data_IF_873714351938
#
_entry.id   IF_873714351938
#
_cell.length_a   1.000
_cell.length_b   1.000
_cell.length_c   1.000
_cell.angle_alpha   90.00
_cell.angle_beta   90.00
_cell.angle_gamma   90.00
#
_symmetry.space_group_name_H-M   'P 1'
#
loop_
_entity.id
_entity.type
_entity.pdbx_description
1 polymer ?
#
# COMPACT_ATOMS: atom_id res chain seq x y z
N UNK A 1 -32.82 23.61 82.58
CA UNK A 1 -31.35 22.93 81.85
C UNK A 1 -32.03 21.56 81.59
N UNK A 2 -31.79 21.31 79.87
CA UNK A 2 -31.81 20.23 79.41
C UNK A 2 -33.12 20.22 78.91
N UNK A 3 -33.44 20.20 77.26
CA UNK A 3 -34.27 20.70 76.40
C UNK A 3 -34.48 18.86 75.89
N UNK A 4 -36.14 18.82 75.26
CA UNK A 4 -36.50 17.47 74.40
C UNK A 4 -37.73 17.39 74.56
N UNK A 5 -38.56 18.10 73.43
CA UNK A 5 -38.96 17.31 72.00
C UNK A 5 -39.63 15.97 72.44
N UNK A 6 -40.94 15.93 71.99
CA UNK A 6 -41.45 16.15 71.01
C UNK A 6 -41.72 15.16 69.84
N UNK A 7 -42.65 14.24 69.49
CA UNK A 7 -43.04 13.32 68.39
C UNK A 7 -44.76 12.99 68.46
N UNK A 8 -45.09 13.62 67.19
CA UNK A 8 -45.95 13.42 66.93
C UNK A 8 -46.21 12.17 65.66
N UNK A 9 -47.22 11.17 65.55
CA UNK A 9 -47.79 10.14 64.65
C UNK A 9 -47.19 10.63 62.70
N UNK A 10 -46.79 9.43 62.22
CA UNK A 10 -47.05 9.32 61.11
C UNK A 10 -47.27 7.95 60.30
N UNK A 11 -48.00 7.98 59.67
CA UNK A 11 -48.72 6.20 58.97
C UNK A 11 -47.76 6.35 58.24
N UNK A 12 -47.45 4.83 57.44
CA UNK A 12 -46.82 4.42 56.59
C UNK A 12 -47.34 4.15 55.34
N UNK A 13 -47.24 5.27 54.21
CA UNK A 13 -47.50 4.70 52.77
C UNK A 13 -46.57 3.48 52.35
N UNK A 14 -47.23 3.27 51.62
CA UNK A 14 -46.79 2.08 50.32
C UNK A 14 -46.23 2.66 49.14
N UNK A 15 -45.05 2.56 49.13
CA UNK A 15 -44.35 3.12 47.57
C UNK A 15 -44.35 2.02 46.54
N UNK A 16 -45.25 2.51 45.58
CA UNK A 16 -45.50 1.65 43.97
C UNK A 16 -44.35 1.83 43.82
N UNK A 17 -42.86 1.22 43.10
CA UNK A 17 -42.13 1.03 42.38
C UNK A 17 -42.41 0.90 40.94
N UNK A 18 -42.58 1.79 40.20
CA UNK A 18 -42.61 1.69 38.91
C UNK A 18 -41.17 1.62 38.32
N UNK A 19 -41.18 0.18 37.94
CA UNK A 19 -39.49 0.02 37.01
C UNK A 19 -39.95 0.71 35.37
N UNK A 20 -39.15 1.15 35.22
CA UNK A 20 -39.44 1.71 33.41
C UNK A 20 -37.82 0.80 33.14
N UNK A 21 -38.55 -0.38 32.00
CA UNK A 21 -37.51 -0.77 31.30
C UNK A 21 -36.83 -0.04 30.10
N UNK A 22 -35.78 0.82 30.34
CA UNK A 22 -35.16 1.50 29.16
C UNK A 22 -34.86 0.44 27.77
N UNK A 23 -35.78 0.33 26.73
CA UNK A 23 -35.12 -0.53 25.72
C UNK A 23 -34.02 0.35 24.79
N UNK A 24 -32.74 -0.14 25.24
CA UNK A 24 -31.82 0.74 24.71
C UNK A 24 -31.76 -0.29 23.36
N UNK A 25 -32.36 0.43 22.07
CA UNK A 25 -32.45 -0.69 20.64
C UNK A 25 -31.35 0.06 19.76
N UNK A 26 -29.71 -0.28 20.10
CA UNK A 26 -28.63 -0.35 19.33
C UNK A 26 -28.75 -0.85 18.09
N UNK A 27 -29.35 0.16 17.09
CA UNK A 27 -29.06 -0.43 15.86
C UNK A 27 -27.74 -0.40 15.77
N UNK A 28 -27.73 -1.31 14.80
CA UNK A 28 -26.07 -1.97 14.19
C UNK A 28 -25.76 -0.80 13.02
N UNK A 29 -25.17 0.30 13.34
CA UNK A 29 -24.61 1.15 12.49
C UNK A 29 -23.57 0.46 11.42
N UNK A 30 -24.20 -0.03 10.71
CA UNK A 30 -23.58 -0.93 9.72
C UNK A 30 -22.62 0.70 8.38
N UNK A 31 -21.70 1.01 9.00
CA UNK A 31 -20.95 2.16 8.56
C UNK A 31 -20.74 1.14 7.14
N UNK A 32 -21.05 1.74 5.91
CA UNK A 32 -20.54 1.27 4.75
C UNK A 32 -19.16 1.78 4.18
N UNK A 33 -18.86 0.76 4.64
CA UNK A 33 -16.90 1.48 4.39
C UNK A 33 -17.18 1.89 2.66
N UNK A 34 -16.62 2.87 2.82
CA UNK A 34 -16.47 3.58 1.30
C UNK A 34 -15.16 3.21 0.44
N UNK A 35 -15.47 1.72 0.04
CA UNK A 35 -14.52 1.33 -0.89
C UNK A 35 -13.78 2.01 -2.27
N UNK A 36 -12.37 2.18 -1.72
CA UNK A 36 -11.65 2.63 -3.18
C UNK A 36 -11.66 1.36 -3.99
N UNK A 37 -11.91 2.50 -5.24
CA UNK A 37 -12.31 2.14 -6.54
C UNK A 37 -10.79 2.39 -7.29
N UNK A 38 -10.35 1.45 -8.55
CA UNK A 38 -8.96 1.97 -9.05
C UNK A 38 -9.01 1.19 -10.56
N UNK A 39 -9.49 2.23 -11.45
CA UNK A 39 -9.36 1.88 -12.82
C UNK A 39 -8.25 2.58 -13.69
N UNK A 40 -7.57 1.18 -14.16
CA UNK A 40 -6.25 1.78 -15.60
C UNK A 40 -7.08 1.99 -16.75
N UNK A 41 -6.50 3.09 -17.08
CA UNK A 41 -6.53 3.67 -18.20
C UNK A 41 -6.21 2.21 -19.29
N UNK A 42 -7.03 2.18 -20.45
CA UNK A 42 -6.67 1.32 -21.71
C UNK A 42 -5.02 1.09 -22.56
N UNK A 43 -4.21 2.47 -22.26
CA UNK A 43 -3.09 2.59 -22.49
C UNK A 43 -1.79 2.32 -21.40
N UNK A 44 -2.48 1.81 -20.13
CA UNK A 44 -1.54 1.83 -18.80
C UNK A 44 -1.22 3.57 -18.67
N UNK A 45 -1.30 4.42 -19.20
CA UNK A 45 -0.93 5.52 -18.58
C UNK A 45 -1.25 6.19 -17.73
N UNK A 46 -2.68 6.35 -17.31
CA UNK A 46 -3.30 6.75 -16.39
C UNK A 46 -4.19 5.82 -15.51
N UNK A 47 -3.97 6.26 -13.84
CA UNK A 47 -4.82 5.43 -12.69
C UNK A 47 -6.08 6.07 -12.61
N UNK A 48 -7.22 6.15 -12.29
CA UNK A 48 -8.28 6.93 -11.69
C UNK A 48 -8.23 6.13 -10.85
N UNK A 49 -8.55 7.25 -9.57
CA UNK A 49 -9.00 6.24 -7.99
C UNK A 49 -10.42 6.79 -7.76
N UNK A 50 -11.21 6.36 -7.24
CA UNK A 50 -12.61 7.05 -6.23
C UNK A 50 -12.35 6.11 -4.86
N UNK A 51 -12.05 7.47 -4.21
CA UNK A 51 -12.47 7.41 -2.57
C UNK A 51 -12.97 8.40 -2.38
N UNK A 52 -14.08 8.24 -1.03
CA UNK A 52 -14.94 9.55 -0.31
C UNK A 52 -15.51 10.16 -1.06
N UNK A 53 -16.19 9.94 -2.31
CA UNK A 53 -16.68 10.20 -3.44
C UNK A 53 -15.68 11.58 -4.44
N UNK A 54 -14.23 11.36 -3.88
CA UNK A 54 -13.50 12.35 -4.76
C UNK A 54 -12.93 11.21 -5.70
N UNK A 55 -12.57 12.16 -7.36
CA UNK A 55 -11.94 11.42 -8.09
C UNK A 55 -10.28 12.02 -8.42
N UNK A 56 -9.22 11.07 -7.77
CA UNK A 56 -7.91 11.15 -8.35
C UNK A 56 -7.85 10.61 -9.97
N UNK A 57 -6.84 11.42 -10.59
CA UNK A 57 -6.04 10.70 -11.30
C UNK A 57 -4.14 10.94 -11.31
N UNK A 58 -3.88 9.83 -11.74
CA UNK A 58 -2.61 9.87 -11.46
C UNK A 58 -1.88 9.29 -13.22
N UNK A 59 -0.97 10.14 -13.16
CA UNK A 59 -0.19 9.85 -14.72
C UNK A 59 1.59 9.20 -14.51
N UNK A 60 1.85 7.49 -15.20
CA UNK A 60 2.78 7.45 -15.22
C UNK A 60 4.08 8.11 -15.17
N UNK A 61 3.78 9.51 -15.81
CA UNK A 61 4.92 10.13 -16.23
C UNK A 61 5.09 10.86 -15.20
N UNK A 62 4.43 11.06 -14.25
CA UNK A 62 4.52 12.40 -12.78
C UNK A 62 5.41 11.53 -11.93
N UNK A 63 5.92 9.77 -12.16
CA UNK A 63 6.60 8.94 -11.17
C UNK A 63 8.37 8.96 -12.21
N UNK A 64 9.02 9.48 -10.65
CA UNK A 64 10.32 9.87 -11.37
C UNK A 64 11.07 8.36 -10.39
N UNK A 65 11.87 8.19 -11.27
CA UNK A 65 12.58 6.79 -10.33
C UNK A 65 13.94 7.09 -10.45
N UNK A 66 14.88 6.81 -9.38
CA UNK A 66 16.23 6.90 -9.86
C UNK A 66 16.87 5.43 -8.95
N UNK A 67 16.82 4.89 -10.30
CA UNK A 67 17.73 3.23 -10.35
C UNK A 67 19.21 2.85 -10.49
N UNK A 68 19.74 2.80 -9.25
CA UNK A 68 20.91 2.41 -8.91
C UNK A 68 21.37 1.25 -10.23
N UNK A 69 22.48 1.01 -10.26
CA UNK A 69 23.28 0.13 -11.30
C UNK A 69 22.34 0.01 -12.33
N UNK A 70 21.68 0.42 -12.69
CA UNK A 70 20.77 0.41 -13.98
C UNK A 70 21.32 0.36 -15.21
N UNK A 71 20.34 -0.52 -16.21
CA UNK A 71 20.61 -1.04 -17.51
C UNK A 71 20.09 0.33 -18.10
N UNK A 72 21.02 1.10 -18.76
CA UNK A 72 21.00 2.46 -19.70
C UNK A 72 20.63 1.63 -21.18
N UNK A 73 19.78 1.58 -21.62
CA UNK A 73 18.66 0.82 -22.78
C UNK A 73 19.61 1.62 -24.05
N UNK A 74 19.93 2.67 -24.06
CA UNK A 74 20.46 3.10 -25.13
C UNK A 74 21.52 3.17 -25.36
N UNK A 75 22.38 3.23 -24.05
CA UNK A 75 24.29 2.35 -24.59
C UNK A 75 24.19 1.28 -24.35
N UNK A 76 23.08 0.67 -23.49
CA UNK A 76 23.55 -1.23 -23.65
C UNK A 76 24.37 -1.57 -22.11
N UNK A 77 24.81 -0.77 -21.73
CA UNK A 77 25.70 -0.73 -20.21
C UNK A 77 24.71 -0.58 -19.17
N UNK A 78 25.35 -1.50 -18.07
CA UNK A 78 25.14 -0.95 -16.90
C UNK A 78 25.82 0.78 -16.44
N UNK A 79 25.32 1.29 -15.64
CA UNK A 79 25.42 2.55 -15.17
C UNK A 79 25.18 2.75 -13.42
N UNK A 80 25.85 3.72 -13.12
CA UNK A 80 25.97 3.61 -11.59
C UNK A 80 24.78 4.22 -10.67
N UNK A 81 23.91 4.99 -11.97
CA UNK A 81 22.64 5.54 -11.54
C UNK A 81 21.92 6.45 -12.55
N UNK A 82 20.94 6.07 -12.90
CA UNK A 82 20.01 6.70 -13.70
C UNK A 82 18.53 6.93 -13.55
N UNK A 83 18.13 7.99 -13.61
CA UNK A 83 16.53 8.35 -13.08
C UNK A 83 16.02 8.24 -14.50
N UNK A 84 15.11 7.66 -13.78
CA UNK A 84 13.75 6.79 -15.27
C UNK A 84 12.39 7.92 -14.70
N UNK A 85 11.85 7.74 -16.02
CA UNK A 85 10.00 8.43 -15.46
C UNK A 85 9.47 7.15 -15.79
N UNK A 86 7.91 6.78 -15.45
CA UNK A 86 6.99 6.12 -15.16
C UNK A 86 6.54 6.34 -17.02
N UNK A 87 6.33 4.95 -17.98
CA UNK A 87 6.03 5.00 -19.06
C UNK A 87 4.19 4.60 -19.25
N UNK A 88 4.38 3.77 -18.37
CA UNK A 88 3.27 3.08 -18.43
C UNK A 88 2.76 2.22 -16.67
N UNK A 89 1.61 2.27 -16.21
CA UNK A 89 1.38 0.81 -15.35
C UNK A 89 1.12 -0.14 -16.29
N UNK A 90 1.51 -1.18 -15.10
CA UNK A 90 1.59 -2.69 -15.68
C UNK A 90 1.08 -3.33 -14.92
N UNK A 91 0.41 -4.43 -15.17
CA UNK A 91 0.31 -6.00 -13.74
C UNK A 91 -1.38 -5.10 -13.78
N UNK A 92 -2.39 -5.49 -12.38
CA UNK A 92 -3.49 -5.64 -11.76
C UNK A 92 -3.08 -4.98 -10.78
N UNK A 93 -3.60 -3.72 -10.48
CA UNK A 93 -3.63 -3.17 -9.24
C UNK A 93 -4.03 -3.54 -8.24
N UNK A 94 -3.48 -3.71 -6.83
CA UNK A 94 -3.75 -4.73 -5.61
C UNK A 94 -4.06 -3.37 -4.45
N UNK A 95 -4.83 -3.91 -3.71
CA UNK A 95 -5.38 -2.38 -2.77
C UNK A 95 -5.27 -3.31 -1.41
N UNK A 96 -4.88 -2.65 -0.36
CA UNK A 96 -4.92 -3.27 0.81
C UNK A 96 -6.21 -2.92 1.56
N UNK A 97 -7.27 -3.47 2.03
CA UNK A 97 -8.15 -3.70 2.76
C UNK A 97 -8.37 -2.66 3.18
N UNK A 98 -7.31 -3.10 4.73
CA UNK A 98 -7.31 -2.23 5.86
C UNK A 98 -6.39 -1.09 5.64
N UNK A 99 -5.65 -0.63 4.95
CA UNK A 99 -5.38 1.12 4.42
C UNK A 99 -5.78 2.07 3.29
N UNK A 100 -6.36 1.16 2.68
CA UNK A 100 -6.82 1.53 0.78
C UNK A 100 -5.29 1.61 0.52
N UNK A 101 -4.49 1.45 0.96
CA UNK A 101 -3.40 1.35 0.28
C UNK A 101 -3.60 0.75 -1.36
N UNK A 102 -2.96 1.28 -2.83
CA UNK A 102 -2.63 0.77 -3.46
C UNK A 102 -1.50 0.41 -4.12
N UNK A 103 -1.05 -0.83 -4.19
CA UNK A 103 0.23 -0.99 -5.34
C UNK A 103 0.03 -1.23 -6.60
N UNK A 104 0.72 -0.78 -7.62
CA UNK A 104 0.80 -1.09 -8.90
C UNK A 104 2.23 -0.98 -9.29
N UNK A 105 2.21 -1.79 -10.30
CA UNK A 105 3.77 -1.65 -11.40
C UNK A 105 3.48 -0.87 -12.08
N UNK A 106 4.97 -0.07 -12.59
CA UNK A 106 5.10 0.72 -13.55
C UNK A 106 6.13 0.10 -14.10
N UNK A 107 5.93 0.11 -15.44
CA UNK A 107 7.54 0.17 -16.53
C UNK A 107 7.99 1.02 -16.70
N UNK A 108 9.33 1.51 -16.22
CA UNK A 108 10.76 2.51 -16.49
C UNK A 108 11.06 2.18 -17.94
N UNK A 109 11.44 1.65 -18.01
CA UNK A 109 12.23 1.16 -19.56
C UNK A 109 12.27 -0.38 -19.85
N UNK A 110 12.10 -0.59 -21.28
CA UNK A 110 12.49 -1.47 -21.68
C UNK A 110 13.75 -1.58 -22.92
N UNK A 111 14.73 -3.12 -22.74
CA UNK A 111 15.13 -2.58 -23.82
C UNK A 111 15.33 -4.12 -24.41
N UNK A 112 16.10 -4.74 -25.22
CA UNK A 112 16.09 -6.36 -25.95
C UNK A 112 16.10 -7.10 -24.67
N UNK A 113 14.90 -7.88 -24.47
CA UNK A 113 14.74 -9.15 -23.90
C UNK A 113 14.64 -8.20 -22.13
N UNK A 114 14.44 -7.06 -21.84
CA UNK A 114 14.86 -7.19 -20.31
C UNK A 114 13.98 -5.94 -20.25
N UNK A 115 13.41 -5.55 -19.12
CA UNK A 115 12.35 -4.65 -18.88
C UNK A 115 13.13 -4.28 -17.23
N UNK A 116 12.79 -3.02 -17.01
CA UNK A 116 13.28 -2.02 -15.68
C UNK A 116 11.76 -1.82 -15.25
N UNK A 117 11.53 -2.39 -14.21
CA UNK A 117 9.88 -1.87 -13.11
C UNK A 117 10.34 -1.40 -12.27
N UNK A 118 9.25 -0.94 -11.62
CA UNK A 118 8.99 -0.26 -10.33
C UNK A 118 7.62 -0.37 -10.00
N UNK A 119 7.65 -0.65 -8.40
CA UNK A 119 6.15 -1.13 -7.81
C UNK A 119 6.47 0.87 -6.99
N UNK A 120 5.06 1.15 -7.15
CA UNK A 120 4.48 2.65 -6.65
C UNK A 120 3.11 2.41 -5.58
N UNK A 121 3.46 2.60 -4.12
CA UNK A 121 2.43 2.65 -3.94
C UNK A 121 1.51 3.72 -3.21
N UNK A 122 0.10 3.67 -3.83
CA UNK A 122 -0.56 4.69 -3.69
C UNK A 122 -1.69 5.04 -2.51
N UNK A 123 -1.77 5.85 -1.90
CA UNK A 123 -1.86 5.78 -0.43
C UNK A 123 -3.09 7.07 -0.74
N UNK A 124 -3.97 7.12 -0.27
CA UNK A 124 -5.40 7.91 -0.62
C UNK A 124 -5.64 9.10 0.70
N UNK A 125 -5.37 10.07 0.81
CA UNK A 125 -5.71 11.13 1.54
C UNK A 125 -6.85 12.24 1.38
N UNK A 126 -7.44 12.88 2.53
CA UNK A 126 -8.53 13.66 2.71
C UNK A 126 -8.57 14.68 1.35
N UNK A 127 -6.85 15.49 1.39
CA UNK A 127 -7.10 16.70 0.35
C UNK A 127 -6.32 15.62 -0.89
N UNK A 128 -6.15 14.47 -1.37
CA UNK A 128 -4.90 13.85 -2.42
C UNK A 128 -5.05 12.74 -1.78
N UNK A 129 -3.57 12.59 -2.48
CA UNK A 129 -2.80 11.10 -2.32
C UNK A 129 -1.36 11.28 -2.44
N UNK A 130 -0.60 10.20 -1.41
CA UNK A 130 0.63 9.87 -1.54
C UNK A 130 1.50 9.28 -2.14
N UNK A 131 1.91 9.28 -2.96
CA UNK A 131 3.35 8.27 -3.70
C UNK A 131 4.44 7.95 -3.09
N UNK A 132 4.65 7.12 -3.05
CA UNK A 132 5.67 6.18 -2.48
C UNK A 132 6.30 4.62 -3.02
N UNK A 133 8.12 4.65 -3.56
CA UNK A 133 8.12 3.80 -4.14
C UNK A 133 8.67 2.52 -3.25
N UNK A 134 8.33 1.11 -3.90
CA UNK A 134 8.79 0.26 -2.91
C UNK A 134 10.24 0.21 -3.59
N UNK A 135 11.17 0.18 -2.59
CA UNK A 135 12.57 0.54 -2.63
C UNK A 135 12.90 -1.07 -2.76
N UNK A 136 13.56 -1.39 -3.45
CA UNK A 136 14.58 -2.62 -3.64
C UNK A 136 15.99 -2.12 -3.07
N UNK A 137 16.47 -2.92 -1.90
CA UNK A 137 17.79 -2.56 -1.61
C UNK A 137 18.30 -3.24 -2.52
N UNK A 138 19.93 -3.26 -2.12
CA UNK A 138 21.30 -3.81 -2.90
C UNK A 138 22.43 -3.24 -1.84
N UNK A 139 23.87 -3.28 -3.04
CA UNK A 139 25.36 -3.40 -2.24
C UNK A 139 25.49 -1.96 -1.72
N UNK A 140 24.93 -0.81 -1.78
CA UNK A 140 25.07 0.56 -1.37
C UNK A 140 23.63 1.05 -0.55
N UNK A 141 23.45 1.94 -0.15
CA UNK A 141 22.80 2.46 0.53
C UNK A 141 21.53 3.45 -0.26
N UNK A 142 20.30 3.33 -0.28
CA UNK A 142 19.79 4.37 -0.98
C UNK A 142 19.47 5.49 -0.54
N UNK A 143 19.84 6.78 -1.39
CA UNK A 143 20.09 7.95 -1.08
C UNK A 143 18.76 8.79 -0.38
N UNK A 144 17.30 8.37 -0.62
CA UNK A 144 16.55 8.67 -0.88
C UNK A 144 15.32 8.03 -0.94
N UNK A 145 14.14 7.95 -0.68
CA UNK A 145 12.73 7.36 -0.87
C UNK A 145 12.29 7.28 -2.55
N UNK A 146 13.05 7.86 -3.09
CA UNK A 146 12.91 7.53 -4.52
C UNK A 146 14.38 7.02 -5.41
N UNK A 147 14.89 6.11 -4.31
CA UNK A 147 15.76 5.49 -5.21
C UNK A 147 15.83 4.19 -4.90
N UNK A 148 16.02 3.29 -5.69
CA UNK A 148 15.79 1.61 -6.19
C UNK A 148 16.95 0.94 -6.25
N UNK A 149 17.39 -0.02 -6.10
CA UNK A 149 17.55 -0.99 -7.30
C UNK A 149 17.13 -1.58 -8.28
N UNK A 150 17.17 -2.20 -9.09
CA UNK A 150 16.89 -2.37 -10.52
C UNK A 150 15.89 -3.78 -10.29
N UNK A 151 14.85 -3.48 -10.04
CA UNK A 151 13.51 -4.35 -10.22
C UNK A 151 13.40 -5.06 -11.84
N UNK A 152 13.31 -6.27 -12.09
CA UNK A 152 13.42 -6.89 -13.57
C UNK A 152 11.68 -6.72 -14.05
N UNK A 153 11.46 -7.70 -14.38
CA UNK A 153 10.03 -7.77 -15.06
C UNK A 153 8.76 -8.12 -14.21
N UNK A 154 8.12 -7.26 -13.61
CA UNK A 154 7.20 -7.53 -12.63
C UNK A 154 5.78 -8.32 -13.15
N UNK A 155 6.26 -9.88 -12.55
CA UNK A 155 4.86 -10.87 -12.90
C UNK A 155 3.45 -10.42 -12.26
N UNK A 156 3.88 -10.13 -10.66
CA UNK A 156 2.32 -9.77 -10.32
C UNK A 156 2.62 -9.26 -9.05
N UNK A 157 1.43 -8.81 -8.08
CA UNK A 157 1.28 -7.67 -6.60
C UNK A 157 0.22 -8.45 -6.16
N UNK A 158 0.65 -8.44 -4.75
CA UNK A 158 -0.54 -9.06 -4.15
C UNK A 158 -0.35 -8.62 -2.57
N UNK A 159 -1.29 -7.61 -1.80
CA UNK A 159 -1.31 -7.75 -0.24
C UNK A 159 -1.84 -9.12 0.43
N UNK A 160 -1.25 -9.36 1.36
CA UNK A 160 -1.19 -10.75 2.22
C UNK A 160 -1.18 -10.16 3.79
N UNK A 161 -2.30 -9.86 4.64
CA UNK A 161 -1.94 -9.62 6.15
C UNK A 161 -1.32 -8.40 6.09
N UNK A 162 -1.49 -7.32 5.50
CA UNK A 162 -0.99 -6.29 5.50
C UNK A 162 0.74 -6.17 5.16
N UNK A 163 1.02 -7.13 4.42
CA UNK A 163 2.28 -7.22 3.60
C UNK A 163 2.18 -7.42 2.31
N UNK A 164 2.75 -6.24 2.07
CA UNK A 164 3.08 -6.46 -0.03
C UNK A 164 3.93 -7.23 -0.19
N UNK A 165 3.45 -8.11 -1.19
CA UNK A 165 4.19 -8.96 -2.04
C UNK A 165 4.59 -8.91 -3.30
N UNK A 166 5.80 -9.28 -3.47
CA UNK A 166 6.32 -8.47 -5.04
C UNK A 166 7.06 -8.92 -5.65
N UNK A 167 5.93 -10.30 -6.86
CA UNK A 167 6.71 -11.44 -7.72
C UNK A 167 6.85 -10.29 -9.03
N UNK A 168 8.18 -10.86 -9.00
CA UNK A 168 9.07 -10.37 -9.76
C UNK A 168 9.98 -11.35 -10.93
N UNK A 169 10.32 -11.44 -12.15
CA UNK A 169 11.04 -12.69 -12.74
C UNK A 169 12.28 -11.64 -13.80
N UNK A 170 12.74 -12.68 -14.73
CA UNK A 170 13.60 -12.26 -15.65
C UNK A 170 13.32 -13.27 -16.74
N UNK A 171 14.76 -12.91 -18.09
CA UNK A 171 14.71 -13.31 -19.45
C UNK A 171 14.83 -15.24 -18.96
N UNK A 172 15.60 -15.24 -18.39
CA UNK A 172 15.97 -16.74 -17.58
C UNK A 172 15.27 -17.53 -17.04
N UNK A 173 13.75 -16.75 -17.22
CA UNK A 173 12.74 -17.31 -16.18
C UNK A 173 13.17 -17.82 -14.59
N UNK A 174 13.92 -16.85 -14.28
CA UNK A 174 14.08 -16.91 -12.66
C UNK A 174 13.24 -15.75 -12.47
N UNK A 175 12.63 -16.63 -11.09
CA UNK A 175 11.31 -15.60 -9.89
C UNK A 175 11.64 -15.66 -8.85
N UNK A 176 11.12 -14.58 -8.15
CA UNK A 176 11.59 -14.16 -6.88
C UNK A 176 10.18 -13.72 -6.30
N UNK A 177 10.00 -13.27 -5.00
CA UNK A 177 8.95 -12.82 -3.97
C UNK A 177 9.81 -12.01 -3.24
N UNK A 178 9.63 -10.56 -3.45
CA UNK A 178 9.51 -9.33 -2.49
C UNK A 178 8.51 -9.28 -1.68
N UNK A 179 9.12 -9.47 -0.29
CA UNK A 179 8.43 -9.06 0.69
C UNK A 179 8.58 -7.78 1.88
N UNK A 180 7.09 -6.67 1.46
CA UNK A 180 6.96 -5.73 2.59
C UNK A 180 6.27 -5.91 3.17
N UNK A 181 6.49 -4.93 4.65
CA UNK A 181 5.65 -5.00 5.19
C UNK A 181 5.44 -3.31 5.50
N UNK A 182 4.16 -3.09 6.29
CA UNK A 182 3.63 -1.63 6.73
C UNK A 182 4.92 -1.12 7.15
N UNK A 183 4.87 0.50 6.96
CA UNK A 183 5.98 1.06 7.62
C UNK A 183 5.29 2.32 7.94
N UNK A 184 6.11 3.50 8.51
CA UNK A 184 6.02 4.94 7.95
C UNK A 184 5.89 5.16 7.17
N UNK A 185 6.40 4.97 5.87
CA UNK A 185 6.43 5.02 4.71
C UNK A 185 5.04 4.16 3.52
N UNK A 186 4.63 4.51 2.99
CA UNK A 186 3.39 3.56 1.90
C UNK A 186 3.96 2.61 1.36
N UNK A 187 5.34 3.06 1.11
CA UNK A 187 6.04 1.67 -0.02
C UNK A 187 6.69 0.95 0.80
N UNK A 188 5.75 0.84 2.31
CA UNK A 188 6.70 -0.23 3.68
C UNK A 188 7.93 -0.22 3.87
N UNK A 189 8.26 -1.51 4.44
CA UNK A 189 9.79 -1.38 4.73
C UNK A 189 9.80 -2.95 3.89
N UNK A 190 11.18 -2.99 3.44
CA UNK A 190 11.60 -4.03 2.56
C UNK A 190 11.63 -5.44 4.00
N UNK A 191 11.08 -7.33 4.17
CA UNK A 191 11.77 -7.92 4.98
C UNK A 191 12.39 -8.98 4.34
N UNK A 192 11.97 -9.11 3.19
CA UNK A 192 13.17 -10.32 2.62
C UNK A 192 12.60 -10.71 1.42
N UNK A 193 13.69 -12.08 0.76
CA UNK A 193 13.28 -12.23 -0.66
C UNK A 193 13.03 -13.71 -0.56
N UNK A 194 12.18 -14.09 -0.76
CA UNK A 194 12.18 -15.66 -1.20
C UNK A 194 12.43 -16.10 -3.06
N UNK A 195 13.03 -16.73 -3.08
CA UNK A 195 13.69 -16.93 -4.63
C UNK A 195 12.38 -18.48 -4.91
N UNK A 196 11.42 -18.24 -5.74
CA UNK A 196 10.77 -18.92 -6.30
C UNK A 196 10.90 -19.98 -6.87
N UNK A 197 12.00 -19.89 -7.91
CA UNK A 197 12.27 -20.23 -8.94
C UNK A 197 13.90 -19.72 -9.51
N UNK A 198 14.89 -21.34 -9.74
CA UNK A 198 15.74 -20.47 -10.29
C UNK A 198 16.40 -21.09 -11.47
N UNK A 199 16.61 -20.94 -11.97
CA UNK A 199 16.91 -21.91 -13.66
C UNK A 199 18.53 -21.52 -13.37
N UNK A 200 19.06 -20.31 -13.90
CA UNK A 200 20.44 -20.26 -14.45
C UNK A 200 21.04 -19.00 -13.02
N UNK A 201 22.40 -18.68 -12.89
CA UNK A 201 22.78 -17.79 -12.52
C UNK A 201 22.63 -17.94 -10.25
N UNK A 202 22.42 -16.68 -10.16
CA UNK A 202 22.34 -16.11 -8.39
C UNK A 202 20.80 -16.06 -8.38
N UNK A 203 19.91 -16.40 -8.88
CA UNK A 203 17.96 -15.98 -8.95
C UNK A 203 18.29 -14.11 -8.47
N UNK A 204 16.78 -13.84 -8.39
CA UNK A 204 16.62 -12.66 -8.43
C UNK A 204 16.69 -11.68 -7.14
N UNK A 205 17.17 -12.67 -6.11
CA UNK A 205 17.12 -11.63 -4.74
C UNK A 205 18.03 -10.73 -4.31
N UNK A 206 17.73 -10.08 -3.56
CA UNK A 206 18.68 -8.37 -3.25
C UNK A 206 19.63 -9.42 -2.36
N UNK A 207 21.05 -9.12 -2.87
CA UNK A 207 22.17 -9.33 -2.24
C UNK A 207 22.35 -8.22 -1.14
#
# INVERSE_FOLDING_TARGET
>A
MFISTGSSSFLPRLATVITFTLAIFTQPYTQAQERITVTLSADGKQIQTQWMNRNYTIEAQSLRVNVLDALDCSQLRRVEQLSLTGQRFIGTPTIDLNTNSIAIGVLLSECVETQQSAVVVIKPQPQGYTTSLVQVPGKRPLNNEFSTYPMSSLIGLQYWDNLLLVRQGDAASNQALLVYSVSESPGGQYKGCLPVEIIEGTGLCPK
#
